data_IF_431996574223
#
_entry.id   IF_431996574223
#
_cell.length_a   1.000
_cell.length_b   1.000
_cell.length_c   1.000
_cell.angle_alpha   90.00
_cell.angle_beta   90.00
_cell.angle_gamma   90.00
#
_symmetry.space_group_name_H-M   'P 1'
#
loop_
_entity.id
_entity.type
_entity.pdbx_description
1 polymer ?
#
# COMPACT_ATOMS: atom_id res chain seq x y z
N UNK A 1 7.05 -18.80 29.95
CA UNK A 1 5.96 -19.05 29.12
C UNK A 1 5.43 -17.61 28.75
N UNK A 2 5.12 -16.96 29.98
CA UNK A 2 4.65 -15.24 29.64
C UNK A 2 5.97 -14.10 28.10
N UNK A 3 7.06 -14.82 28.94
CA UNK A 3 8.55 -13.82 27.98
C UNK A 3 8.35 -13.89 26.59
N UNK A 4 8.20 -15.51 26.36
CA UNK A 4 8.04 -16.05 24.61
C UNK A 4 7.15 -15.43 24.19
N UNK A 5 5.89 -15.76 24.80
CA UNK A 5 4.64 -15.09 23.72
C UNK A 5 4.59 -13.45 23.22
N UNK A 6 5.17 -12.71 24.53
CA UNK A 6 5.51 -11.41 24.59
C UNK A 6 6.55 -11.30 23.46
N UNK A 7 7.72 -12.15 23.37
CA UNK A 7 8.72 -11.69 21.94
C UNK A 7 7.88 -12.29 20.65
N UNK A 8 7.64 -12.98 20.76
CA UNK A 8 6.40 -13.62 19.40
C UNK A 8 5.31 -12.55 18.89
N UNK A 9 4.92 -11.87 20.23
CA UNK A 9 4.05 -10.61 19.84
C UNK A 9 4.86 -9.91 19.27
N UNK A 10 5.64 -9.13 19.81
CA UNK A 10 6.30 -8.48 19.25
C UNK A 10 6.97 -8.58 17.62
N UNK A 11 7.47 -9.43 17.65
CA UNK A 11 7.99 -9.78 16.17
C UNK A 11 7.10 -9.80 15.11
N UNK A 12 5.28 -10.41 15.61
CA UNK A 12 4.54 -10.14 14.72
C UNK A 12 4.15 -8.84 14.49
N UNK A 13 4.08 -8.39 15.07
CA UNK A 13 3.78 -6.34 15.46
C UNK A 13 5.00 -6.27 14.20
N UNK A 14 6.30 -6.21 14.72
CA UNK A 14 7.14 -5.86 13.83
C UNK A 14 7.10 -5.88 12.19
N UNK A 15 6.86 -7.00 12.19
CA UNK A 15 6.17 -7.96 10.21
C UNK A 15 5.37 -6.70 9.83
N UNK A 16 3.39 -6.70 10.62
CA UNK A 16 2.94 -6.08 10.30
C UNK A 16 3.04 -4.25 10.03
N UNK A 17 3.96 -4.16 11.14
CA UNK A 17 4.49 -2.21 10.44
C UNK A 17 5.17 -2.05 9.77
N UNK A 18 5.94 -3.37 9.58
CA UNK A 18 6.87 -3.55 8.31
C UNK A 18 5.81 -3.14 6.90
N UNK A 19 5.00 -4.09 6.46
CA UNK A 19 3.89 -4.48 5.95
C UNK A 19 3.37 -3.27 5.24
N UNK A 20 2.56 -2.49 6.62
CA UNK A 20 2.08 -1.39 6.28
C UNK A 20 2.84 -0.10 6.01
N UNK A 21 4.34 0.04 6.15
CA UNK A 21 5.08 0.89 5.64
C UNK A 21 5.37 0.70 4.43
N UNK A 22 5.63 -0.24 3.62
CA UNK A 22 5.48 -0.62 2.39
C UNK A 22 4.06 -0.05 1.54
N UNK A 23 3.14 -0.23 1.96
CA UNK A 23 1.92 0.16 1.28
C UNK A 23 1.60 1.64 1.56
N UNK A 24 2.37 2.60 2.59
CA UNK A 24 1.98 3.95 2.71
C UNK A 24 2.95 4.48 2.02
N UNK A 25 4.12 3.82 1.51
CA UNK A 25 5.15 4.32 1.12
C UNK A 25 4.85 4.59 -0.77
N UNK A 26 4.14 3.58 -0.67
CA UNK A 26 3.45 3.38 -2.48
C UNK A 26 2.17 4.06 -2.64
N UNK A 27 1.53 3.96 -1.44
CA UNK A 27 0.54 5.01 -1.30
C UNK A 27 0.57 6.69 -1.49
N UNK A 28 1.35 7.18 -0.73
CA UNK A 28 2.49 8.42 -0.93
C UNK A 28 3.44 8.79 -2.41
N UNK A 29 4.04 7.29 -2.83
CA UNK A 29 4.14 7.55 -4.54
C UNK A 29 3.38 7.89 -5.03
N UNK A 30 1.76 6.91 -4.99
CA UNK A 30 0.61 7.55 -5.65
C UNK A 30 -0.16 8.66 -5.76
N UNK A 31 -0.20 9.20 -4.79
CA UNK A 31 -0.87 10.15 -4.15
C UNK A 31 -0.19 11.46 -4.77
N UNK A 32 1.73 11.70 -4.55
CA UNK A 32 2.40 12.33 -5.00
C UNK A 32 2.20 12.41 -6.46
N UNK A 33 1.91 11.50 -7.00
CA UNK A 33 2.19 11.67 -8.68
C UNK A 33 0.89 11.86 -8.94
N UNK A 34 -0.45 11.95 -8.43
CA UNK A 34 -1.37 12.68 -8.22
C UNK A 34 -1.76 13.94 -8.63
N UNK A 35 -0.95 14.36 -7.22
CA UNK A 35 -0.79 15.79 -7.16
C UNK A 35 0.19 16.66 -7.98
N UNK A 36 1.24 15.70 -8.86
CA UNK A 36 2.14 16.81 -9.89
C UNK A 36 1.17 16.69 -11.10
N UNK A 37 0.77 15.79 -11.59
CA UNK A 37 0.09 15.47 -12.89
C UNK A 37 -1.61 16.17 -12.98
N UNK A 38 -2.21 15.94 -11.96
CA UNK A 38 -3.53 16.55 -11.94
C UNK A 38 -4.39 15.93 -12.95
N UNK A 39 -4.07 14.69 -13.08
CA UNK A 39 -4.53 13.50 -13.85
C UNK A 39 -5.07 12.24 -13.02
N UNK A 40 -5.55 11.49 -13.40
CA UNK A 40 -6.17 10.26 -12.57
C UNK A 40 -4.87 9.22 -12.75
N UNK A 41 -4.56 8.59 -11.52
CA UNK A 41 -3.13 8.11 -11.51
C UNK A 41 -3.97 6.47 -11.65
N UNK A 42 -5.02 6.06 -11.44
CA UNK A 42 -5.67 4.92 -11.57
C UNK A 42 -5.62 4.20 -12.91
N UNK A 43 -4.88 4.86 -13.87
CA UNK A 43 -4.64 4.79 -15.60
C UNK A 43 -3.55 4.27 -15.52
N UNK A 44 -2.06 5.22 -15.10
CA UNK A 44 -0.85 4.78 -14.92
C UNK A 44 -0.72 3.53 -14.25
N UNK A 45 -1.36 3.40 -12.84
CA UNK A 45 -1.21 1.86 -12.75
C UNK A 45 -1.82 0.87 -12.71
N UNK A 46 -2.90 1.01 -14.07
CA UNK A 46 -3.28 -0.06 -14.52
C UNK A 46 -2.61 -0.84 -15.70
N UNK A 47 -1.66 -0.02 -15.95
CA UNK A 47 -0.80 -0.46 -17.30
C UNK A 47 0.39 -0.97 -16.92
N UNK A 48 1.00 -0.63 -16.36
CA UNK A 48 2.63 -1.09 -16.08
C UNK A 48 2.30 -2.38 -14.79
N UNK A 49 1.84 -2.84 -14.08
CA UNK A 49 1.89 -3.57 -13.22
C UNK A 49 1.40 -5.18 -13.18
N UNK A 50 0.80 -5.69 -13.96
CA UNK A 50 1.15 -7.50 -14.46
C UNK A 50 2.25 -7.67 -14.83
N UNK A 51 3.49 -7.37 -14.59
CA UNK A 51 4.78 -8.22 -14.58
C UNK A 51 4.86 -9.24 -13.79
N UNK A 52 4.31 -10.42 -14.63
CA UNK A 52 4.33 -11.85 -13.89
C UNK A 52 5.47 -12.07 -13.07
N UNK A 53 6.42 -11.36 -12.57
CA UNK A 53 7.34 -11.60 -11.90
C UNK A 53 7.78 -10.87 -10.51
N UNK A 54 6.63 -10.25 -10.06
CA UNK A 54 6.52 -9.58 -9.34
C UNK A 54 6.41 -10.91 -8.23
N UNK A 55 6.93 -10.93 -6.98
CA UNK A 55 6.79 -11.49 -5.54
C UNK A 55 5.55 -10.98 -5.25
N UNK A 56 4.82 -12.24 -4.34
CA UNK A 56 3.05 -12.54 -4.16
C UNK A 56 2.95 -11.11 -2.86
N UNK A 57 4.23 -10.76 -1.77
CA UNK A 57 3.76 -10.02 -0.96
C UNK A 57 4.21 -8.47 -1.68
N UNK A 58 4.89 -8.29 -2.88
CA UNK A 58 4.57 -6.75 -3.64
C UNK A 58 3.45 -6.28 -3.88
N UNK A 59 2.87 -7.94 -4.80
CA UNK A 59 1.31 -7.29 -5.59
C UNK A 59 0.74 -6.93 -4.57
N UNK A 60 0.42 -7.70 -3.64
CA UNK A 60 -0.40 -7.46 -2.28
C UNK A 60 -0.39 -6.14 -1.43
N UNK A 61 0.87 -5.64 -1.85
CA UNK A 61 1.40 -4.21 -1.36
C UNK A 61 0.52 -3.09 -2.41
N UNK A 62 0.54 -3.56 -3.37
CA UNK A 62 0.15 -2.80 -4.77
C UNK A 62 -1.30 -2.26 -4.46
N UNK A 63 -2.00 -3.49 -4.38
CA UNK A 63 -2.82 -3.83 -4.46
C UNK A 63 -3.81 -3.29 -3.29
N UNK A 64 -3.40 -3.32 -2.38
CA UNK A 64 -3.86 -2.61 -0.48
C UNK A 64 -3.72 -1.45 -1.16
N UNK A 65 -2.29 -0.42 -1.80
CA UNK A 65 -2.36 0.86 -1.61
C UNK A 65 -3.51 1.59 -2.97
N UNK A 66 -3.70 0.74 -3.85
CA UNK A 66 -4.60 1.18 -4.92
C UNK A 66 -6.07 1.32 -4.65
N UNK A 67 -6.01 0.62 -3.50
CA UNK A 67 -7.84 -0.12 -3.03
C UNK A 67 -7.47 1.50 -1.80
N UNK A 68 -6.92 1.28 -1.23
CA UNK A 68 -6.52 2.53 -0.32
C UNK A 68 -6.89 3.84 -1.17
N UNK A 69 -5.93 4.17 -1.97
CA UNK A 69 -6.15 5.34 -2.86
C UNK A 69 -7.34 5.48 -3.16
N UNK A 70 -8.10 4.60 -3.82
CA UNK A 70 -9.62 4.90 -4.46
C UNK A 70 -10.60 5.14 -3.55
N UNK A 71 -10.19 4.29 -2.27
CA UNK A 71 -10.77 4.89 -1.30
C UNK A 71 -10.99 6.68 -0.33
N UNK A 72 -9.69 6.79 -0.64
CA UNK A 72 -9.28 8.37 -0.24
C UNK A 72 -9.89 9.21 -1.57
N UNK A 73 -9.82 9.10 -2.89
CA UNK A 73 -10.41 9.52 -3.63
C UNK A 73 -12.12 9.91 -3.57
N UNK A 74 -12.37 8.72 -3.68
CA UNK A 74 -14.07 8.71 -3.07
C UNK A 74 -14.34 9.65 -2.02
N UNK A 75 -13.53 9.73 -0.91
CA UNK A 75 -13.45 10.00 0.32
C UNK A 75 -13.57 11.92 -0.31
N UNK A 76 -12.65 12.07 -1.08
CA UNK A 76 -11.79 13.65 -1.31
C UNK A 76 -13.06 14.13 -2.45
N UNK A 77 -13.88 13.46 -3.12
CA UNK A 77 -14.86 14.22 -3.89
C UNK A 77 -16.17 14.08 -3.54
N UNK A 78 -16.75 13.64 -2.30
CA UNK A 78 -17.75 14.02 -1.47
C UNK A 78 -16.94 15.20 -0.43
N UNK A 79 -16.61 15.59 -0.32
CA UNK A 79 -15.85 16.78 0.57
C UNK A 79 -16.04 18.22 -0.44
#
# INVERSE_FOLDING_TARGET
>A
MVVFTLISLSMISLCIIYFLSMVCIQLNRIMSINLLLGMDVTKLYSDDDFNDNKDYIDSLINNSAMFLYKTVDKIKKHI
#
